data_IF_238461651254
#
_entry.id   IF_238461651254
#
_cell.length_a   1.000
_cell.length_b   1.000
_cell.length_c   1.000
_cell.angle_alpha   90.00
_cell.angle_beta   90.00
_cell.angle_gamma   90.00
#
_symmetry.space_group_name_H-M   'P 1'
#
loop_
_entity.id
_entity.type
_entity.pdbx_description
1 polymer ?
#
# COMPACT_ATOMS: atom_id res chain seq x y z
N UNK A 1 12.07 -4.50 11.50
CA UNK A 1 11.11 -4.30 10.67
C UNK A 1 9.42 -3.82 11.30
N UNK A 2 8.63 -3.47 10.57
CA UNK A 2 7.47 -3.07 11.27
C UNK A 2 6.54 -4.00 11.49
N UNK A 3 6.23 -3.57 12.68
CA UNK A 3 5.15 -5.08 12.98
C UNK A 3 3.82 -4.45 13.26
N UNK A 4 2.51 -5.22 11.95
CA UNK A 4 1.28 -4.52 12.00
C UNK A 4 0.44 -4.57 13.28
N UNK A 5 0.66 -4.09 14.14
CA UNK A 5 -0.82 -4.13 15.43
C UNK A 5 -2.02 -4.31 14.69
N UNK A 6 -2.77 -5.25 15.02
CA UNK A 6 -4.79 -4.97 14.78
C UNK A 6 -4.81 -3.74 15.07
N UNK A 7 -4.77 -2.96 15.77
CA UNK A 7 -5.73 -1.10 16.00
C UNK A 7 -4.33 -0.37 14.83
N UNK A 8 -3.64 -0.97 14.05
CA UNK A 8 -3.17 -0.08 12.95
C UNK A 8 -4.19 0.29 12.17
N UNK A 9 -4.32 1.38 12.23
CA UNK A 9 -4.66 2.03 11.03
C UNK A 9 -4.28 2.02 9.88
N UNK A 10 -4.79 1.72 8.67
CA UNK A 10 -4.40 2.00 7.15
C UNK A 10 -5.09 2.43 6.11
N UNK A 11 -4.62 3.58 5.43
CA UNK A 11 -5.76 4.38 4.41
C UNK A 11 -4.72 4.19 2.85
N UNK A 12 -5.63 3.59 2.10
CA UNK A 12 -5.35 3.51 0.75
C UNK A 12 -5.69 4.88 0.22
N UNK A 13 -4.57 5.98 -0.98
CA UNK A 13 -4.80 6.22 -1.45
C UNK A 13 -5.92 6.21 -2.92
N UNK A 14 -6.83 5.93 -3.32
CA UNK A 14 -7.88 5.70 -4.22
C UNK A 14 -6.97 6.15 -6.00
N UNK A 15 -7.15 7.55 -5.59
CA UNK A 15 -6.55 7.91 -7.18
C UNK A 15 -4.92 7.31 -7.09
N UNK A 16 -4.32 7.27 -8.44
CA UNK A 16 -2.96 6.79 -8.62
C UNK A 16 -2.14 8.26 -8.53
N UNK A 17 -1.03 7.74 -7.64
CA UNK A 17 -0.07 8.62 -6.82
C UNK A 17 1.04 8.47 -8.04
N UNK A 18 1.62 9.20 -8.39
CA UNK A 18 2.93 9.16 -9.10
C UNK A 18 3.91 9.39 -8.01
N UNK A 19 4.73 8.02 -7.67
CA UNK A 19 5.67 7.41 -6.94
C UNK A 19 6.82 8.24 -7.17
N UNK A 20 7.43 8.96 -7.72
CA UNK A 20 8.50 10.00 -7.79
C UNK A 20 8.83 10.61 -6.96
N UNK A 21 7.23 10.94 -5.77
CA UNK A 21 7.40 11.42 -4.46
C UNK A 21 8.09 10.50 -3.32
N UNK A 22 8.45 11.43 -2.34
CA UNK A 22 9.02 10.91 -1.18
C UNK A 22 8.32 10.78 0.21
N UNK A 23 9.00 11.05 1.01
CA UNK A 23 8.68 11.41 2.90
C UNK A 23 7.55 12.73 2.50
N UNK A 24 8.29 14.04 2.31
CA UNK A 24 7.38 15.20 1.99
C UNK A 24 6.30 15.39 1.34
N UNK A 25 6.82 14.79 -0.19
CA UNK A 25 5.68 15.18 -1.14
C UNK A 25 4.57 13.47 -1.05
N UNK A 26 4.56 12.97 -0.20
CA UNK A 26 3.70 12.18 -0.17
C UNK A 26 2.56 12.33 1.40
N UNK A 27 3.41 13.06 2.38
CA UNK A 27 2.88 13.76 3.39
C UNK A 27 2.41 14.80 2.97
N UNK A 28 2.26 15.49 2.24
CA UNK A 28 1.50 16.39 1.75
C UNK A 28 -0.08 15.54 1.24
N UNK A 29 0.34 14.86 0.88
CA UNK A 29 -1.09 13.98 -0.23
C UNK A 29 -1.69 13.63 0.98
N UNK A 30 -1.20 12.99 2.04
CA UNK A 30 -2.13 12.39 3.36
C UNK A 30 -2.59 13.84 3.99
N UNK A 31 -2.31 14.83 4.18
CA UNK A 31 -2.86 15.68 4.67
C UNK A 31 -3.72 16.78 3.93
N UNK A 32 -3.88 16.79 2.35
CA UNK A 32 -4.50 17.84 1.76
C UNK A 32 -5.56 16.67 0.67
N UNK A 33 -4.88 15.35 0.47
CA UNK A 33 -5.80 14.59 -0.21
C UNK A 33 -6.55 13.46 0.70
N UNK A 34 -6.04 13.41 1.53
CA UNK A 34 -6.68 11.73 2.53
C UNK A 34 -7.31 12.75 3.69
N UNK A 35 -7.12 14.13 3.66
CA UNK A 35 -7.57 14.42 5.05
C UNK A 35 -7.35 13.83 6.42
N UNK A 36 -5.98 13.74 6.60
CA UNK A 36 -5.66 12.36 7.49
C UNK A 36 -3.60 13.23 7.68
N UNK A 37 -3.27 12.58 9.15
CA UNK A 37 -2.54 13.86 9.81
C UNK A 37 -1.26 12.33 9.07
N UNK A 38 -0.57 12.38 8.25
CA UNK A 38 0.97 11.70 8.31
C UNK A 38 1.42 11.37 9.70
N UNK A 39 1.42 12.05 10.53
CA UNK A 39 2.28 11.72 11.68
C UNK A 39 1.66 10.95 12.76
N UNK A 40 0.60 10.46 12.27
CA UNK A 40 -0.78 9.70 13.02
C UNK A 40 -0.24 7.81 13.67
N UNK A 41 1.13 7.41 12.88
CA UNK A 41 1.37 6.04 13.29
C UNK A 41 0.50 5.16 12.25
N UNK A 42 -0.61 5.89 11.40
CA UNK A 42 -0.91 5.04 10.48
C UNK A 42 -0.25 4.90 9.35
N UNK A 43 -0.73 3.99 8.63
CA UNK A 43 -0.39 3.18 7.37
C UNK A 43 -0.75 3.99 6.52
N UNK A 44 -0.15 4.91 4.96
CA UNK A 44 -0.98 5.35 3.76
C UNK A 44 -0.12 4.41 2.92
N UNK A 45 -0.92 3.72 1.99
CA UNK A 45 -0.55 3.21 0.98
C UNK A 45 -1.24 4.07 -0.56
N UNK A 46 0.33 4.64 -1.04
CA UNK A 46 -0.17 4.65 -2.97
C UNK A 46 0.51 3.90 -3.48
N UNK A 47 -0.49 4.13 -4.66
CA UNK A 47 -0.07 3.05 -5.97
C UNK A 47 0.02 3.91 -7.11
N UNK A 48 1.06 3.63 -7.89
CA UNK A 48 1.52 3.90 -9.43
C UNK A 48 -0.05 3.73 -10.34
N UNK A 49 -0.17 4.81 -11.72
CA UNK A 49 -1.22 4.62 -12.46
C UNK A 49 -1.07 3.17 -13.18
N UNK A 50 0.01 2.41 -13.14
CA UNK A 50 0.28 1.01 -14.00
C UNK A 50 -0.21 -0.15 -12.82
N UNK A 51 -0.40 0.32 -11.67
CA UNK A 51 -0.73 -1.04 -10.01
C UNK A 51 0.87 -1.47 -10.32
N UNK A 52 1.46 -1.72 -10.39
CA UNK A 52 2.73 -2.05 -10.00
C UNK A 52 3.33 -2.00 -8.97
N UNK A 53 3.47 -0.46 -8.48
CA UNK A 53 4.63 -0.21 -7.41
C UNK A 53 3.35 0.60 -6.58
N UNK A 54 4.02 0.13 -5.35
CA UNK A 54 3.49 0.99 -4.39
C UNK A 54 4.37 1.27 -3.61
N UNK A 55 3.99 2.39 -2.77
CA UNK A 55 4.62 2.97 -1.76
C UNK A 55 3.87 3.16 -0.21
N UNK A 56 4.62 2.81 0.85
CA UNK A 56 3.81 2.72 2.39
C UNK A 56 4.62 3.66 3.32
N UNK A 57 3.93 4.72 3.91
CA UNK A 57 4.34 5.76 4.40
C UNK A 57 3.75 5.90 5.17
N UNK A 58 4.87 5.90 6.74
CA UNK A 58 4.37 5.87 8.05
C UNK A 58 5.02 6.34 9.24
N UNK A 59 4.56 7.01 9.91
CA UNK A 59 5.51 8.01 11.39
C UNK A 59 5.63 6.68 12.21
N UNK A 60 6.84 6.77 12.91
CA UNK A 60 7.37 6.18 14.10
C UNK A 60 8.45 6.48 14.81
N UNK A 61 8.44 7.11 16.19
CA UNK A 61 9.38 7.03 17.19
C UNK A 61 10.14 8.67 16.14
N UNK A 62 9.86 10.06 15.64
CA UNK A 62 10.34 10.59 15.71
C UNK A 62 10.89 10.93 14.16
N UNK A 63 10.52 9.75 12.91
CA UNK A 63 10.83 9.56 11.79
C UNK A 63 9.74 9.14 10.83
N UNK A 64 9.80 9.71 9.28
CA UNK A 64 9.16 8.50 8.18
C UNK A 64 9.59 7.28 8.05
N UNK A 65 8.94 6.34 8.22
CA UNK A 65 9.10 5.21 7.04
C UNK A 65 8.70 5.48 6.01
N UNK A 66 9.20 4.86 4.77
CA UNK A 66 8.89 4.92 3.81
C UNK A 66 9.30 3.01 3.14
N UNK A 67 8.33 2.47 3.10
CA UNK A 67 8.41 1.48 2.19
C UNK A 67 8.16 1.30 0.57
N UNK A 68 8.93 0.63 -0.50
CA UNK A 68 8.26 0.71 -1.12
C UNK A 68 8.54 -1.23 -2.02
N UNK A 69 7.33 -1.18 -3.06
CA UNK A 69 7.74 -2.33 -3.91
C UNK A 69 7.38 -2.49 -5.22
N UNK A 70 7.64 -3.13 -6.03
CA UNK A 70 7.45 -3.30 -7.11
C UNK A 70 6.70 -4.62 -7.53
N UNK A 71 6.17 -4.94 -8.32
CA UNK A 71 5.58 -6.07 -8.83
C UNK A 71 6.47 -6.31 -10.40
N UNK A 72 7.46 -7.31 -10.31
CA UNK A 72 7.87 -7.75 -11.77
C UNK A 72 6.51 -8.19 -12.89
N UNK A 73 5.66 -8.92 -12.28
CA UNK A 73 4.51 -9.29 -12.74
C UNK A 73 3.10 -8.86 -12.32
N UNK A 74 2.21 -9.13 -13.43
CA UNK A 74 0.80 -8.49 -12.66
C UNK A 74 0.37 -7.04 -11.98
N UNK A 75 -0.77 -7.08 -11.35
CA UNK A 75 -0.63 -5.65 -11.02
C UNK A 75 -1.17 -5.91 -9.48
N UNK A 76 -1.02 -4.56 -8.69
CA UNK A 76 -2.22 -4.78 -7.00
C UNK A 76 -3.42 -4.60 -7.05
N UNK A 77 -4.41 -5.20 -6.61
CA UNK A 77 -5.76 -5.37 -7.04
C UNK A 77 -6.31 -3.98 -6.53
N UNK A 78 -5.94 -3.16 -6.66
CA UNK A 78 -6.45 -1.37 -6.41
C UNK A 78 -7.86 -1.27 -5.60
N UNK A 79 -8.01 -0.60 -4.77
CA UNK A 79 -9.67 -0.18 -4.44
C UNK A 79 -10.42 1.27 -5.64
N UNK A 80 -11.58 0.72 -6.20
CA UNK A 80 -12.00 1.36 -6.72
C UNK A 80 -13.19 1.70 -6.27
N UNK A 81 -13.37 2.11 -5.12
CA UNK A 81 -14.16 3.28 -4.02
C UNK A 81 -14.35 4.56 -4.39
N UNK A 82 -15.68 4.90 -4.23
CA UNK A 82 -15.74 6.82 -4.35
C UNK A 82 -14.88 7.23 -2.94
N UNK A 83 -14.83 8.21 -3.33
CA UNK A 83 -13.37 9.00 -2.39
C UNK A 83 -11.90 8.85 -2.27
N UNK A 84 -11.57 9.50 -1.49
CA UNK A 84 -10.09 9.67 -2.48
C UNK A 84 -9.31 8.89 -1.12
N UNK A 85 -10.07 8.27 -0.14
CA UNK A 85 -9.40 7.37 0.78
C UNK A 85 -9.98 6.06 1.08
N UNK A 86 -9.45 4.46 0.75
CA UNK A 86 -10.17 3.55 1.60
C UNK A 86 -9.64 3.11 2.77
N UNK A 87 -10.20 2.25 3.85
CA UNK A 87 -9.85 1.96 4.69
C UNK A 87 -9.51 0.43 5.08
N UNK A 88 -8.43 -0.03 5.32
CA UNK A 88 -8.40 -1.58 4.79
C UNK A 88 -8.28 -2.08 6.54
N UNK A 89 -8.17 -3.46 6.53
CA UNK A 89 -7.96 -3.86 7.88
C UNK A 89 -6.49 -4.61 7.34
N UNK A 90 -5.70 -4.81 8.42
CA UNK A 90 -4.81 -5.80 8.10
C UNK A 90 -4.33 -6.78 7.16
N UNK A 91 -5.24 -7.66 7.28
CA UNK A 91 -5.53 -8.82 6.45
C UNK A 91 -5.64 -8.54 4.70
N UNK A 92 -6.35 -7.15 4.55
CA UNK A 92 -6.77 -7.09 3.42
C UNK A 92 -5.12 -6.23 2.83
N UNK A 93 -4.81 -5.78 3.35
CA UNK A 93 -3.36 -5.03 3.07
C UNK A 93 -1.86 -6.29 2.98
N UNK A 94 -2.42 -7.70 3.31
CA UNK A 94 -1.51 -8.91 3.43
C UNK A 94 -1.85 -9.19 1.94
N UNK A 95 -3.08 -9.00 1.94
CA UNK A 95 -3.57 -9.96 0.32
C UNK A 95 -3.12 -8.93 -0.67
N UNK A 96 -3.30 -7.43 -0.25
CA UNK A 96 -3.00 -6.58 -1.37
C UNK A 96 -1.73 -6.88 -2.04
N UNK A 97 -0.61 -6.42 -0.73
CA UNK A 97 0.85 -7.01 -0.79
C UNK A 97 1.53 -8.32 -1.53
N UNK A 98 0.74 -9.05 -1.15
CA UNK A 98 0.85 -10.24 -2.10
C UNK A 98 0.38 -10.42 -3.55
N UNK A 99 -0.31 -9.09 -4.34
CA UNK A 99 -0.43 -9.40 -5.56
C UNK A 99 -1.24 -10.48 -5.86
N UNK A 100 -2.48 -10.93 -4.76
CA UNK A 100 -3.15 -11.96 -4.94
C UNK A 100 -4.64 -11.43 -4.86
N UNK A 101 -5.37 -12.15 -6.39
CA UNK A 101 -6.46 -12.02 -6.64
C UNK A 101 -7.64 -12.99 -5.83
N UNK A 102 -8.56 -13.05 -4.78
CA UNK A 102 -8.88 -13.46 -4.11
C UNK A 102 -10.37 -14.61 -5.18
N UNK A 103 -10.65 -13.76 -5.95
CA UNK A 103 -11.03 -14.75 -7.14
C UNK A 103 -10.28 -15.44 -8.36
N UNK A 104 -9.10 -15.74 -8.12
CA UNK A 104 -7.99 -15.77 -8.95
C UNK A 104 -7.08 -16.94 -8.26
N UNK A 105 -7.51 -17.67 -7.87
CA UNK A 105 -6.73 -19.15 -6.98
C UNK A 105 -5.19 -19.25 -7.32
N UNK A 106 -5.54 -19.10 -9.23
CA UNK A 106 -4.19 -19.83 -9.70
C UNK A 106 -2.81 -19.22 -9.63
N UNK A 107 -3.60 -17.79 -9.63
CA UNK A 107 -1.96 -16.91 -9.34
C UNK A 107 -1.67 -17.07 -8.25
N UNK A 108 -2.50 -17.63 -7.03
CA UNK A 108 -1.79 -18.00 -5.79
C UNK A 108 -0.60 -19.10 -5.86
N UNK A 109 -0.64 -20.04 -6.54
CA UNK A 109 0.32 -21.08 -6.76
C UNK A 109 1.66 -20.58 -7.59
N UNK A 110 0.84 -19.81 -8.88
CA UNK A 110 2.15 -19.69 -9.22
C UNK A 110 2.94 -18.56 -8.27
N UNK A 111 2.61 -17.74 -7.49
CA UNK A 111 3.53 -16.60 -7.21
C UNK A 111 4.26 -17.26 -6.05
N UNK A 112 3.33 -18.72 -5.46
CA UNK A 112 4.42 -19.52 -4.78
C UNK A 112 5.65 -20.43 -5.35
N UNK A 113 5.34 -20.61 -6.39
CA UNK A 113 6.29 -21.35 -7.35
C UNK A 113 6.92 -20.54 -7.72
N UNK A 114 7.38 -19.29 -8.08
CA UNK A 114 8.20 -18.26 -8.19
C UNK A 114 9.27 -18.11 -6.53
N UNK A 115 8.22 -17.96 -6.06
CA UNK A 115 9.14 -17.58 -4.19
C UNK A 115 9.87 -18.85 -4.82
N UNK A 116 9.46 -20.03 -4.10
CA UNK A 116 10.58 -21.41 -3.88
C UNK A 116 11.20 -21.57 -5.41
N UNK A 117 11.78 -20.86 -5.89
CA UNK A 117 12.33 -21.31 -7.51
C UNK A 117 13.74 -20.19 -6.79
N UNK A 118 13.77 -19.41 -5.60
CA UNK A 118 15.10 -18.47 -5.15
C UNK A 118 15.62 -19.75 -3.89
#
# INVERSE_FOLDING_TARGET
MIGLLPTTAIFLATAPTDLRKAYDGLAVLVRQSLGQDPLSGSLYVFCNRRRDRIKILFWEEGGYWLCARRLEEGTFRWPQTEGACACYRREELLLLLGGIDLKQTQARKWYRRAAEKK
#
